data_IF_848425473432
#
_entry.id   IF_848425473432
#
_cell.length_a   1.000
_cell.length_b   1.000
_cell.length_c   1.000
_cell.angle_alpha   90.00
_cell.angle_beta   90.00
_cell.angle_gamma   90.00
#
_symmetry.space_group_name_H-M   'P 1'
#
loop_
_entity.id
_entity.type
_entity.pdbx_description
1 polymer ?
#
# COMPACT_ATOMS: atom_id res chain seq x y z
N UNK A 1 6.37 -19.45 -12.28
CA UNK A 1 5.10 -18.68 -12.21
C UNK A 1 4.93 -17.25 -11.29
N UNK A 2 4.88 -16.20 -11.85
CA UNK A 2 5.02 -14.92 -10.96
C UNK A 2 3.72 -14.87 -10.58
N UNK A 3 3.53 -14.49 -9.37
CA UNK A 3 2.19 -13.97 -8.58
C UNK A 3 1.36 -13.57 -8.56
N UNK A 4 1.64 -12.67 -9.71
CA UNK A 4 0.88 -11.55 -10.75
C UNK A 4 -0.02 -12.34 -11.69
N UNK A 5 0.48 -13.64 -12.01
CA UNK A 5 -0.15 -14.23 -12.98
C UNK A 5 -1.67 -15.30 -12.39
N UNK A 6 -0.80 -15.83 -11.31
CA UNK A 6 -1.66 -16.47 -10.57
C UNK A 6 -2.98 -15.77 -9.64
N UNK A 7 -2.75 -14.21 -9.82
CA UNK A 7 -3.44 -13.39 -9.35
C UNK A 7 -4.74 -13.06 -10.22
N UNK A 8 -4.19 -13.17 -11.53
CA UNK A 8 -5.16 -12.86 -12.71
C UNK A 8 -5.74 -13.84 -12.90
N UNK A 9 -5.19 -15.30 -12.94
CA UNK A 9 -5.82 -16.52 -12.84
C UNK A 9 -7.52 -16.39 -11.91
N UNK A 10 -7.07 -15.81 -10.81
CA UNK A 10 -7.93 -16.11 -9.59
C UNK A 10 -7.60 -17.20 -8.75
N UNK A 11 -6.13 -17.60 -9.02
CA UNK A 11 -5.73 -18.54 -7.63
C UNK A 11 -5.65 -17.84 -6.52
N UNK A 12 -4.67 -16.62 -6.71
CA UNK A 12 -4.68 -15.87 -5.00
C UNK A 12 -5.07 -14.83 -5.39
N UNK A 13 -6.14 -14.22 -3.95
CA UNK A 13 -6.71 -12.79 -4.16
C UNK A 13 -5.96 -12.11 -3.45
N UNK A 14 -4.68 -11.81 -3.23
CA UNK A 14 -3.72 -10.37 -2.91
C UNK A 14 -2.44 -11.09 -3.35
N UNK A 15 -1.44 -10.30 -3.81
CA UNK A 15 -0.22 -10.46 -3.82
C UNK A 15 0.47 -10.56 -2.61
N UNK A 16 1.86 -10.72 -2.25
CA UNK A 16 2.30 -11.54 -0.86
C UNK A 16 4.17 -10.56 -1.05
N UNK A 17 4.45 -10.90 0.02
CA UNK A 17 6.11 -10.40 -0.06
C UNK A 17 6.90 -11.17 -1.15
N UNK A 18 6.36 -12.01 -1.84
CA UNK A 18 7.00 -13.12 -2.88
C UNK A 18 7.03 -11.88 -3.77
N UNK A 19 6.09 -11.32 -4.11
CA UNK A 19 6.48 -10.23 -5.46
C UNK A 19 6.88 -8.69 -4.25
N UNK A 20 6.47 -8.52 -3.34
CA UNK A 20 7.24 -7.09 -2.70
C UNK A 20 8.53 -7.48 -1.98
N UNK A 21 9.07 -6.91 -2.34
CA UNK A 21 10.68 -6.93 -1.88
C UNK A 21 11.46 -5.86 -0.69
N UNK A 22 10.83 -6.31 0.42
CA UNK A 22 11.13 -4.88 1.76
C UNK A 22 12.23 -5.51 1.94
N UNK A 23 13.26 -3.37 2.82
CA UNK A 23 14.17 -3.89 3.56
C UNK A 23 13.50 -4.36 4.61
N UNK A 24 14.95 -5.31 5.49
CA UNK A 24 14.57 -5.58 6.60
C UNK A 24 14.56 -4.79 7.78
N UNK A 25 15.37 -3.54 7.31
CA UNK A 25 15.83 -2.41 8.93
C UNK A 25 14.30 -2.21 8.66
N UNK A 26 13.05 -2.06 7.95
CA UNK A 26 11.97 -1.98 8.27
C UNK A 26 11.19 -2.58 9.89
N UNK A 27 12.00 -3.43 9.92
CA UNK A 27 11.69 -4.35 11.17
C UNK A 27 12.33 -3.54 12.50
N UNK A 28 13.12 -3.12 12.15
CA UNK A 28 14.09 -2.57 13.57
C UNK A 28 13.53 -1.26 13.35
N UNK A 29 12.59 -0.26 12.48
CA UNK A 29 11.98 0.74 12.65
C UNK A 29 13.05 1.79 12.07
N UNK A 30 14.01 1.66 10.93
CA UNK A 30 14.94 2.43 10.60
C UNK A 30 14.20 3.43 9.89
N UNK A 31 13.16 3.53 9.21
CA UNK A 31 12.39 4.09 7.99
C UNK A 31 11.00 4.35 8.77
N UNK A 32 10.96 4.55 10.12
CA UNK A 32 10.18 5.13 10.71
C UNK A 32 10.40 6.25 11.58
N UNK A 33 9.25 6.93 11.78
CA UNK A 33 9.48 8.53 12.76
C UNK A 33 9.85 7.71 13.53
N UNK A 34 10.96 8.63 14.50
CA UNK A 34 11.24 8.29 15.60
C UNK A 34 10.31 8.62 16.97
N UNK A 35 9.44 9.35 16.74
CA UNK A 35 8.14 10.01 17.16
C UNK A 35 7.16 8.95 17.70
N UNK A 36 6.86 7.54 16.10
CA UNK A 36 5.96 6.13 16.28
C UNK A 36 6.82 5.23 17.45
N UNK A 37 8.25 4.87 17.19
CA UNK A 37 9.03 4.13 17.56
C UNK A 37 8.79 4.50 19.73
N UNK A 38 8.88 5.78 19.90
CA UNK A 38 8.47 5.98 21.00
C UNK A 38 7.41 6.08 21.34
N UNK A 39 5.88 6.27 21.01
CA UNK A 39 4.89 6.14 20.69
C UNK A 39 4.59 4.54 21.46
N UNK A 40 5.36 3.63 20.63
CA UNK A 40 5.21 2.06 20.78
C UNK A 40 5.58 1.86 22.54
N UNK A 41 6.64 2.00 22.46
CA UNK A 41 7.13 1.85 23.80
C UNK A 41 6.24 2.45 24.92
N UNK A 42 5.90 3.51 25.12
CA UNK A 42 5.00 3.92 25.80
C UNK A 42 3.67 3.45 25.83
N UNK A 43 2.87 3.15 24.58
CA UNK A 43 1.91 2.57 24.81
C UNK A 43 1.95 0.72 25.12
N UNK A 44 3.36 0.27 24.94
CA UNK A 44 3.77 -0.94 25.64
C UNK A 44 3.90 -1.09 27.14
N UNK A 45 4.40 -0.11 27.68
CA UNK A 45 4.07 0.28 29.34
C UNK A 45 3.14 0.74 30.05
N UNK A 46 2.23 1.57 29.34
CA UNK A 46 1.38 2.21 30.04
C UNK A 46 0.07 1.84 29.63
N UNK A 47 0.07 0.95 28.23
CA UNK A 47 -1.49 1.12 28.00
C UNK A 47 -1.30 -0.04 27.06
N UNK A 48 -1.23 -1.84 27.51
CA UNK A 48 -0.97 -2.55 27.17
C UNK A 48 -2.27 -3.36 26.05
N UNK A 49 -3.83 -3.17 26.94
CA UNK A 49 -4.54 -3.64 25.92
C UNK A 49 -5.19 -2.49 25.07
N UNK A 50 -4.45 -2.01 24.56
CA UNK A 50 -4.75 -0.83 23.54
C UNK A 50 -5.28 -1.52 22.65
N UNK A 51 -6.55 -1.96 21.83
CA UNK A 51 -7.22 -2.13 20.34
C UNK A 51 -7.59 -0.92 20.05
N UNK A 52 -7.23 -0.84 18.80
CA UNK A 52 -7.69 0.58 18.21
C UNK A 52 -8.34 0.39 16.50
N UNK A 53 -9.10 0.92 15.87
CA UNK A 53 -9.14 0.95 14.47
C UNK A 53 -8.42 1.99 13.61
N UNK A 54 -7.72 2.12 13.02
CA UNK A 54 -6.89 3.24 12.33
C UNK A 54 -7.62 2.80 10.82
N UNK A 55 -7.51 4.08 10.31
CA UNK A 55 -8.13 4.27 8.58
C UNK A 55 -7.72 4.96 8.08
N UNK A 56 -7.12 4.92 6.72
CA UNK A 56 -6.76 5.39 5.66
C UNK A 56 -7.93 5.67 4.73
N UNK A 57 -7.30 6.79 4.47
CA UNK A 57 -8.27 7.59 3.10
C UNK A 57 -7.54 8.87 2.83
N UNK A 58 -7.97 9.05 1.22
CA UNK A 58 -7.42 10.30 0.75
C UNK A 58 -8.59 11.11 0.80
N UNK A 59 -8.25 12.70 0.01
CA UNK A 59 -8.96 14.32 -0.19
C UNK A 59 -9.91 14.23 -1.40
N UNK A 60 -8.91 13.37 -2.14
CA UNK A 60 -9.38 13.72 -3.62
C UNK A 60 -9.95 12.23 -4.25
N UNK A 61 -10.39 12.74 -5.52
CA UNK A 61 -10.26 11.60 -6.38
C UNK A 61 -9.30 10.79 -7.02
N UNK A 62 -9.34 9.20 -6.58
CA UNK A 62 -8.57 8.48 -7.08
C UNK A 62 -8.77 6.91 -7.78
N UNK A 63 -7.91 6.69 -8.18
CA UNK A 63 -7.49 5.06 -8.34
C UNK A 63 -6.72 4.09 -7.12
N UNK A 64 -7.17 3.92 -6.65
CA UNK A 64 -6.26 3.25 -5.69
C UNK A 64 -5.42 1.77 -5.95
N UNK A 65 -4.11 2.24 -5.40
CA UNK A 65 -3.57 0.99 -5.70
C UNK A 65 -2.46 1.24 -4.81
N UNK A 66 -1.91 -0.21 -3.90
CA UNK A 66 -0.67 -0.40 -3.32
C UNK A 66 -1.01 -1.27 -1.83
N UNK A 67 -2.58 -1.60 -2.41
CA UNK A 67 -3.11 -2.21 -0.92
C UNK A 67 -2.65 -3.59 -1.00
N UNK A 68 -2.36 -4.07 -1.67
CA UNK A 68 -1.75 -5.76 -1.46
C UNK A 68 0.22 -5.29 -1.13
N UNK A 69 0.54 -4.36 -1.49
CA UNK A 69 1.91 -3.52 -0.79
C UNK A 69 1.59 -3.87 0.58
N UNK A 70 0.94 -3.14 1.35
CA UNK A 70 0.69 -2.97 2.41
C UNK A 70 0.21 -3.68 3.27
N UNK A 71 -0.74 -4.49 2.83
CA UNK A 71 -0.95 -5.47 3.41
C UNK A 71 0.21 -6.94 3.76
N UNK A 72 1.04 -6.82 2.59
CA UNK A 72 1.79 -7.88 2.55
C UNK A 72 3.40 -7.36 3.83
N UNK A 73 3.42 -5.81 4.05
CA UNK A 73 4.28 -5.17 4.42
C UNK A 73 4.21 -5.58 6.15
N UNK A 74 2.45 -5.43 6.48
CA UNK A 74 1.87 -5.35 7.87
C UNK A 74 2.07 -7.57 8.21
N UNK A 75 2.03 -7.99 7.40
CA UNK A 75 2.10 -9.42 7.20
C UNK A 75 3.59 -9.93 7.30
N UNK A 76 4.36 -9.12 7.20
CA UNK A 76 5.84 -9.07 6.72
C UNK A 76 6.39 -8.79 8.65
N UNK A 77 5.88 -7.47 8.69
CA UNK A 77 7.04 -6.70 10.15
C UNK A 77 5.96 -6.12 11.35
N UNK A 78 4.81 -5.91 11.14
CA UNK A 78 3.76 -6.47 12.14
C UNK A 78 4.28 -7.12 13.26
N UNK A 79 4.49 -6.90 14.68
CA UNK A 79 4.22 -7.78 15.89
C UNK A 79 2.90 -8.56 15.92
N UNK A 80 2.96 -10.16 15.95
CA UNK A 80 2.00 -10.93 15.70
C UNK A 80 0.47 -10.77 14.99
N UNK A 81 0.73 -10.35 13.30
CA UNK A 81 0.12 -9.70 12.81
C UNK A 81 -1.43 -11.03 12.19
N UNK A 82 -1.10 -12.24 12.76
CA UNK A 82 -2.20 -12.93 12.76
C UNK A 82 -3.47 -12.50 13.71
N UNK A 83 -3.14 -11.76 15.03
CA UNK A 83 -3.61 -11.00 15.62
C UNK A 83 -4.60 -9.67 15.14
N UNK A 84 -3.89 -8.93 14.10
CA UNK A 84 -4.53 -8.31 13.28
C UNK A 84 -5.96 -8.51 12.57
N UNK A 85 -6.72 -7.73 12.68
CA UNK A 85 -7.99 -7.76 11.47
C UNK A 85 -7.59 -6.59 10.49
N UNK A 86 -7.48 -7.05 8.97
CA UNK A 86 -7.45 -5.98 8.12
C UNK A 86 -8.55 -5.92 6.84
N UNK A 87 -8.95 -4.99 6.68
CA UNK A 87 -9.90 -4.71 5.61
C UNK A 87 -9.67 -3.98 4.66
N UNK A 88 -9.59 -4.19 3.67
CA UNK A 88 -9.02 -3.65 2.35
C UNK A 88 -9.98 -3.37 1.14
N UNK A 89 -10.48 -2.46 0.39
CA UNK A 89 -10.63 -2.20 -1.26
C UNK A 89 -9.39 -2.85 -1.63
N UNK A 90 -10.10 -3.16 -2.98
CA UNK A 90 -8.84 -4.05 -3.77
C UNK A 90 -8.06 -2.36 -5.25
N UNK A 91 -7.04 -2.61 -5.46
CA UNK A 91 -6.19 -2.02 -6.33
C UNK A 91 -6.92 -2.12 -7.57
N UNK A 92 -6.80 -0.87 -7.94
CA UNK A 92 -7.61 -0.24 -8.88
C UNK A 92 -8.88 -0.02 -9.21
N UNK A 93 -9.85 0.18 -8.00
CA UNK A 93 -10.98 0.36 -7.37
C UNK A 93 -10.95 2.06 -7.54
N UNK A 94 -11.58 2.56 -7.77
CA UNK A 94 -11.94 4.00 -8.19
C UNK A 94 -12.60 4.56 -6.81
N UNK A 95 -11.87 5.62 -6.04
CA UNK A 95 -11.96 5.92 -4.90
C UNK A 95 -12.64 7.39 -4.70
N UNK A 96 -13.29 7.60 -3.54
CA UNK A 96 -13.61 9.05 -3.38
C UNK A 96 -13.23 9.99 -2.22
N UNK A 97 -13.33 10.90 -2.17
CA UNK A 97 -12.64 11.76 -1.18
C UNK A 97 -13.04 11.50 0.29
N UNK A 98 -12.10 11.14 1.47
CA UNK A 98 -12.57 10.53 2.34
C UNK A 98 -13.12 8.81 2.96
N UNK A 99 -13.20 8.24 1.69
CA UNK A 99 -13.41 6.86 1.56
C UNK A 99 -12.60 6.11 2.03
N UNK A 100 -12.97 5.63 3.24
CA UNK A 100 -11.76 4.68 4.22
C UNK A 100 -11.23 3.33 3.14
N UNK A 101 -10.21 3.31 2.71
CA UNK A 101 -9.94 2.23 1.56
C UNK A 101 -9.19 1.08 2.63
N UNK A 102 -8.52 1.26 3.23
CA UNK A 102 -7.83 0.16 4.57
C UNK A 102 -8.32 1.03 6.23
N UNK A 103 -8.61 -0.55 6.34
CA UNK A 103 -8.87 -0.64 8.13
C UNK A 103 -7.54 -1.57 8.71
N UNK A 104 -7.02 -1.32 9.29
CA UNK A 104 -5.98 -2.20 10.65
C UNK A 104 -6.81 -1.79 12.01
N UNK A 105 -7.50 -3.29 12.52
CA UNK A 105 -7.80 -2.98 13.86
C UNK A 105 -6.47 -4.11 14.84
N UNK A 106 -6.21 -3.49 15.63
CA UNK A 106 -5.50 -4.13 16.79
C UNK A 106 -4.27 -3.52 17.81
N UNK A 107 -3.82 -3.95 18.22
CA UNK A 107 -2.87 -3.18 19.51
C UNK A 107 -1.93 -2.22 18.47
N UNK A 108 -1.89 -0.73 19.05
CA UNK A 108 -1.78 -0.23 17.94
C UNK A 108 0.11 -0.43 17.95
N UNK A 109 0.39 -0.69 19.33
CA UNK A 109 2.27 -0.78 19.29
C UNK A 109 2.61 -1.77 18.17
N UNK A 110 1.84 -3.08 17.66
CA UNK A 110 1.73 -4.26 17.03
C UNK A 110 2.41 -3.57 15.40
N UNK A 111 1.66 -2.23 15.03
CA UNK A 111 2.17 -2.18 13.76
C UNK A 111 1.70 -0.50 13.95
N UNK A 112 1.88 0.18 14.35
CA UNK A 112 1.90 1.88 14.27
C UNK A 112 2.99 2.33 14.21
N UNK A 113 4.19 1.71 14.34
CA UNK A 113 5.39 2.37 13.57
C UNK A 113 5.81 1.88 12.07
N UNK A 114 4.36 1.21 11.28
CA UNK A 114 4.40 1.31 9.81
C UNK A 114 4.32 2.39 9.43
N UNK A 115 2.98 3.12 10.04
CA UNK A 115 1.87 4.09 9.77
C UNK A 115 2.50 5.13 8.43
N UNK A 116 4.10 5.43 8.63
CA UNK A 116 4.41 6.48 7.79
C UNK A 116 4.90 5.86 6.55
N UNK A 117 4.95 4.14 6.48
CA UNK A 117 5.65 3.62 5.07
C UNK A 117 4.15 3.33 4.26
N UNK A 118 3.09 2.80 5.10
CA UNK A 118 1.50 2.64 4.83
C UNK A 118 1.49 4.08 3.82
N UNK A 119 1.38 4.84 4.52
CA UNK A 119 0.92 6.39 3.77
C UNK A 119 2.31 6.87 2.39
N UNK A 120 3.55 6.06 2.69
CA UNK A 120 3.89 6.30 1.32
C UNK A 120 4.14 5.72 0.71
N UNK A 121 3.70 4.12 0.76
CA UNK A 121 3.14 3.44 -0.26
C UNK A 121 1.80 3.50 -1.00
N UNK A 122 0.49 4.04 -0.36
CA UNK A 122 -0.69 4.37 -0.51
C UNK A 122 -0.21 5.63 -1.47
N UNK A 123 -0.14 6.66 -1.44
CA UNK A 123 0.28 7.92 -1.61
C UNK A 123 1.13 7.91 -2.94
N UNK A 124 1.92 7.16 -2.96
CA UNK A 124 3.24 6.76 -4.65
C UNK A 124 2.21 6.02 -5.44
N UNK A 125 1.98 5.01 -4.99
CA UNK A 125 1.12 3.40 -6.15
C UNK A 125 -0.19 4.19 -6.32
N UNK A 126 -1.29 4.94 -5.59
CA UNK A 126 -2.62 5.57 -5.92
C UNK A 126 -2.21 6.73 -6.92
N UNK A 127 -0.92 7.31 -6.53
CA UNK A 127 -0.57 8.62 -7.35
C UNK A 127 -0.91 8.55 -8.81
N UNK A 128 0.67 7.16 -9.24
CA UNK A 128 0.71 6.64 -10.16
C UNK A 128 -0.51 6.15 -11.05
N UNK A 129 -1.14 5.40 -10.25
CA UNK A 129 -2.34 4.47 -10.91
C UNK A 129 -3.47 5.58 -11.42
N UNK A 130 -3.68 6.78 -10.48
CA UNK A 130 -4.41 8.18 -11.27
C UNK A 130 -3.75 8.49 -12.46
N UNK A 131 -2.80 8.67 -12.21
CA UNK A 131 -2.10 9.57 -13.67
C UNK A 131 -2.31 8.67 -14.78
N UNK A 132 -1.90 7.52 -14.55
CA UNK A 132 -2.26 6.27 -15.71
C UNK A 132 -3.34 6.43 -16.34
N UNK A 133 -4.33 6.20 -15.44
CA UNK A 133 -5.84 6.04 -15.53
C UNK A 133 -6.19 7.45 -16.47
N UNK A 134 -5.49 8.60 -16.31
CA UNK A 134 -5.92 9.83 -16.83
C UNK A 134 -5.28 9.71 -18.14
N UNK A 135 -4.29 9.45 -18.50
CA UNK A 135 -3.53 8.93 -19.83
C UNK A 135 -4.14 8.01 -20.51
N UNK A 136 -4.55 7.20 -19.99
CA UNK A 136 -5.31 6.01 -20.97
C UNK A 136 -6.77 6.45 -21.42
N UNK A 137 -7.50 7.26 -20.40
CA UNK A 137 -8.41 7.85 -20.47
C UNK A 137 -8.42 8.73 -22.02
N UNK A 138 -7.02 9.57 -22.04
CA UNK A 138 -7.45 10.47 -22.72
C UNK A 138 -6.42 9.82 -24.48
N UNK A 139 -6.40 9.01 -24.16
CA UNK A 139 -5.75 8.14 -25.26
C UNK A 139 -6.87 7.38 -26.01
N UNK A 140 -8.29 7.26 -26.10
CA UNK A 140 -9.16 6.79 -26.08
C UNK A 140 -10.28 7.88 -26.73
N UNK A 141 -10.10 8.84 -26.72
CA UNK A 141 -10.57 10.54 -26.86
C UNK A 141 -10.92 10.85 -28.29
N UNK A 142 -10.18 9.62 -29.58
CA UNK A 142 -10.74 9.75 -30.95
C UNK A 142 -11.88 8.80 -30.91
N UNK A 143 -12.64 7.32 -29.85
CA UNK A 143 -13.01 6.79 -30.02
C UNK A 143 -12.44 5.49 -29.92
N UNK A 144 -11.16 5.00 -30.45
CA UNK A 144 -10.09 4.54 -30.47
C UNK A 144 -9.32 4.35 -29.69
N UNK A 145 -9.33 3.31 -28.96
CA UNK A 145 -8.16 2.67 -27.75
C UNK A 145 -6.72 2.89 -28.31
N UNK A 146 -5.83 3.93 -28.22
CA UNK A 146 -4.69 3.88 -28.31
C UNK A 146 -3.57 2.87 -27.79
N UNK A 147 -2.50 1.86 -28.15
CA UNK A 147 -2.08 1.51 -27.06
C UNK A 147 -0.99 2.92 -25.83
N UNK A 148 -0.57 2.49 -24.79
CA UNK A 148 -0.12 3.62 -24.05
C UNK A 148 1.15 2.28 -23.36
N UNK A 149 2.33 2.99 -23.61
CA UNK A 149 3.45 1.91 -23.10
C UNK A 149 3.85 2.82 -21.63
N UNK A 150 4.21 2.53 -20.40
CA UNK A 150 4.64 3.12 -19.57
C UNK A 150 6.61 2.36 -19.43
N UNK A 151 6.99 4.07 -19.55
CA UNK A 151 8.26 4.08 -20.06
C UNK A 151 9.43 4.86 -18.30
N UNK A 152 8.46 4.39 -17.09
CA UNK A 152 9.02 5.31 -16.26
C UNK A 152 10.53 4.81 -15.62
N UNK A 153 11.15 4.07 -16.30
CA UNK A 153 12.49 3.89 -15.91
C UNK A 153 13.95 4.45 -15.08
N UNK A 154 13.33 5.71 -15.57
CA UNK A 154 14.43 6.87 -15.67
C UNK A 154 13.82 8.25 -14.92
N UNK A 155 12.51 8.32 -14.72
CA UNK A 155 11.74 9.58 -14.05
C UNK A 155 12.19 9.93 -12.41
N UNK A 156 12.64 8.69 -11.83
CA UNK A 156 13.19 9.13 -10.52
C UNK A 156 14.10 7.83 -10.08
N UNK A 157 13.99 7.41 -8.44
CA UNK A 157 15.27 6.92 -8.04
C UNK A 157 14.94 5.47 -8.45
N UNK A 158 15.76 4.40 -8.85
CA UNK A 158 15.43 3.19 -9.20
C UNK A 158 14.64 2.14 -8.30
N UNK A 159 15.00 2.73 -7.14
CA UNK A 159 14.18 2.02 -6.20
C UNK A 159 12.72 1.79 -6.28
N UNK A 160 12.18 2.62 -6.97
CA UNK A 160 10.56 3.07 -6.73
C UNK A 160 10.14 2.17 -8.44
N UNK A 161 10.71 1.84 -8.99
CA UNK A 161 10.70 1.51 -10.65
C UNK A 161 9.75 0.47 -10.38
N UNK A 162 9.93 -0.77 -9.77
CA UNK A 162 9.12 -1.66 -9.05
C UNK A 162 7.81 -1.36 -8.80
N UNK A 163 7.67 -1.08 -7.85
CA UNK A 163 6.70 -0.89 -6.94
C UNK A 163 5.32 0.32 -8.34
N UNK A 164 6.03 1.27 -8.94
CA UNK A 164 5.63 2.63 -9.98
C UNK A 164 4.84 1.86 -10.90
N UNK A 165 5.92 0.61 -11.59
CA UNK A 165 5.82 -0.56 -12.74
C UNK A 165 4.08 -1.22 -12.34
N UNK A 166 4.61 -1.55 -10.75
CA UNK A 166 2.92 -2.15 -10.10
C UNK A 166 2.03 -1.17 -10.17
N UNK A 167 1.96 0.31 -10.02
CA UNK A 167 1.02 1.24 -10.40
C UNK A 167 0.20 1.53 -11.43
N UNK A 168 0.58 0.97 -12.60
CA UNK A 168 0.35 1.26 -13.79
C UNK A 168 -0.89 -0.09 -14.13
N UNK A 169 -1.51 -0.01 -13.15
CA UNK A 169 -2.84 -0.89 -13.23
C UNK A 169 -4.04 -0.44 -13.24
#
# INVERSE_FOLDING_TARGET
MKEIELKIQGKISRLTNHTFKFDERIRDGWFSAVYFLKTRELVKKYHEDNIITMQFFQKDEAVLCGTDEVIALVKTFADRPEELEIHSLKDGDKISPFETVLTITGPYQSFGYLEGIIDGILARRSSVSTNVYNVVKAASYSGQQKPVIFMGDRDDHYTTQAGDGYGTI
#
